data_IF_475374350775
#
_entry.id   IF_475374350775
#
_cell.length_a   1.000
_cell.length_b   1.000
_cell.length_c   1.000
_cell.angle_alpha   90.00
_cell.angle_beta   90.00
_cell.angle_gamma   90.00
#
_symmetry.space_group_name_H-M   'P 1'
#
loop_
_entity.id
_entity.type
_entity.pdbx_description
1 polymer ?
#
# COMPACT_ATOMS: atom_id res chain seq x y z
N UNK A 1 -7.30 20.67 -3.63
CA UNK A 1 -8.68 19.68 -2.37
C UNK A 1 -8.90 20.60 -1.53
N UNK A 2 -10.02 20.87 -0.94
CA UNK A 2 -10.34 21.25 0.36
C UNK A 2 -9.85 20.02 1.09
N UNK A 3 -9.45 20.72 2.57
CA UNK A 3 -8.86 20.06 3.60
C UNK A 3 -7.84 18.35 3.28
N UNK A 4 -6.98 19.03 2.12
CA UNK A 4 -5.56 18.24 1.82
C UNK A 4 -4.66 18.43 3.12
N UNK A 5 -4.15 17.26 3.93
CA UNK A 5 -2.93 17.61 4.78
C UNK A 5 -1.67 17.43 3.77
N UNK A 6 -0.10 18.55 4.43
CA UNK A 6 0.74 18.93 3.91
C UNK A 6 1.46 17.48 3.55
N UNK A 7 1.94 16.71 4.19
CA UNK A 7 1.89 15.37 3.77
C UNK A 7 0.87 14.07 3.97
N UNK A 8 1.69 12.68 2.98
CA UNK A 8 0.38 11.74 3.33
C UNK A 8 1.10 11.43 4.93
N UNK A 9 -0.41 10.74 5.53
CA UNK A 9 -0.01 9.90 6.85
C UNK A 9 0.42 8.74 7.34
N UNK A 10 0.53 7.63 5.45
CA UNK A 10 1.24 6.71 5.36
C UNK A 10 1.71 6.53 3.96
N UNK A 11 3.28 5.84 4.29
CA UNK A 11 3.76 6.01 3.01
C UNK A 11 4.95 4.19 3.16
N UNK A 12 4.65 3.72 1.97
CA UNK A 12 5.56 2.33 1.66
C UNK A 12 6.23 2.67 0.37
N UNK A 13 7.55 2.19 0.42
CA UNK A 13 8.13 1.77 -0.65
C UNK A 13 8.76 0.38 -0.91
N UNK A 14 8.12 0.06 -1.99
CA UNK A 14 8.28 -1.04 -2.63
C UNK A 14 9.94 -1.55 -3.44
N UNK A 15 10.52 -2.79 -2.65
CA UNK A 15 11.54 -2.57 -3.09
C UNK A 15 11.33 -4.25 -3.79
N UNK A 16 12.13 -4.50 -4.96
CA UNK A 16 12.28 -5.86 -5.96
C UNK A 16 13.67 -6.11 -5.05
N UNK A 17 13.92 -7.99 -4.88
CA UNK A 17 15.03 -8.14 -4.25
C UNK A 17 15.96 -8.72 -5.83
N UNK A 18 17.05 -8.33 -6.06
CA UNK A 18 17.26 -8.27 -7.54
C UNK A 18 18.90 -8.97 -7.02
N UNK A 19 19.34 -9.54 -8.12
CA UNK A 19 20.97 -9.84 -8.00
C UNK A 19 21.70 -9.33 -9.15
N UNK A 20 22.77 -8.49 -8.62
CA UNK A 20 23.61 -7.94 -9.47
C UNK A 20 25.17 -8.59 -9.07
N UNK A 21 25.66 -9.44 -9.75
CA UNK A 21 26.99 -10.53 -9.84
C UNK A 21 26.37 -11.47 -8.59
N UNK A 22 27.40 -11.04 -7.49
CA UNK A 22 26.97 -12.59 -6.62
C UNK A 22 26.09 -11.66 -5.27
N UNK A 23 25.86 -10.84 -5.20
CA UNK A 23 25.10 -9.94 -4.28
C UNK A 23 23.88 -9.56 -4.53
N UNK A 24 22.98 -10.20 -3.97
CA UNK A 24 21.66 -9.20 -3.65
C UNK A 24 21.29 -7.45 -3.51
N UNK A 25 20.97 -7.12 -4.17
CA UNK A 25 20.63 -5.66 -4.46
C UNK A 25 19.15 -5.46 -4.49
N UNK A 26 18.77 -4.21 -3.77
CA UNK A 26 17.48 -4.11 -3.69
C UNK A 26 16.87 -2.80 -4.95
N UNK A 27 15.97 -2.97 -6.01
CA UNK A 27 15.61 -1.93 -6.78
C UNK A 27 14.01 -1.51 -6.38
N UNK A 28 13.96 -0.18 -6.22
CA UNK A 28 12.69 0.61 -6.49
C UNK A 28 11.64 -0.10 -7.44
N UNK A 29 10.47 -0.40 -6.83
CA UNK A 29 9.71 -0.90 -7.97
C UNK A 29 8.18 -0.09 -7.74
N UNK A 30 8.18 0.73 -6.81
CA UNK A 30 6.79 1.43 -6.91
C UNK A 30 6.99 2.00 -5.15
N UNK A 31 6.07 3.33 -5.20
CA UNK A 31 5.68 3.83 -3.45
C UNK A 31 4.61 4.21 -4.09
N UNK A 32 4.03 4.12 -2.93
CA UNK A 32 2.56 4.55 -2.48
C UNK A 32 1.92 5.04 -1.14
N UNK A 33 1.33 6.32 -0.86
CA UNK A 33 1.08 7.12 0.03
C UNK A 33 -0.62 6.89 0.48
N UNK A 34 -0.94 5.29 -0.15
CA UNK A 34 -2.47 5.11 0.45
C UNK A 34 -2.33 3.32 1.00
N UNK A 35 -1.31 3.26 1.85
CA UNK A 35 -0.98 1.92 2.08
C UNK A 35 -1.64 1.27 2.95
N UNK A 36 -1.42 0.05 3.44
CA UNK A 36 -2.53 -1.12 3.92
C UNK A 36 -1.28 -1.98 4.87
N UNK A 37 -2.26 -2.71 5.67
CA UNK A 37 -1.48 -4.39 6.85
C UNK A 37 -0.70 -3.53 7.77
N UNK A 38 -0.75 -2.06 8.04
CA UNK A 38 -0.13 -1.78 9.57
C UNK A 38 -0.71 -2.28 10.51
N UNK A 39 -1.43 -2.86 11.09
CA UNK A 39 -2.36 -3.39 12.02
C UNK A 39 -1.88 -4.90 11.80
N UNK A 40 -2.27 -5.48 11.12
CA UNK A 40 -1.61 -6.97 10.67
C UNK A 40 -0.61 -7.40 10.35
N UNK A 41 0.76 -6.44 10.11
CA UNK A 41 2.35 -6.99 10.59
C UNK A 41 2.75 -6.92 12.00
N UNK A 42 1.81 -5.67 12.39
CA UNK A 42 2.51 -6.20 13.99
C UNK A 42 1.79 -7.46 14.23
N UNK A 43 0.99 -7.97 13.85
CA UNK A 43 0.17 -9.20 14.63
C UNK A 43 0.89 -10.17 14.39
N UNK A 44 1.45 -10.13 12.91
CA UNK A 44 2.12 -11.51 12.39
C UNK A 44 3.32 -11.71 13.26
N UNK A 45 4.27 -10.48 13.28
CA UNK A 45 5.31 -10.38 14.40
C UNK A 45 4.91 -11.53 15.34
N UNK A 46 3.85 -11.86 16.07
CA UNK A 46 3.56 -11.90 17.25
C UNK A 46 3.32 -13.03 17.45
N UNK A 47 2.56 -13.81 16.01
CA UNK A 47 1.74 -14.98 15.68
C UNK A 47 3.48 -16.12 15.62
N UNK A 48 4.37 -15.36 14.75
CA UNK A 48 5.86 -15.95 14.72
C UNK A 48 6.39 -16.45 15.65
N UNK A 49 6.72 -15.80 16.60
CA UNK A 49 7.29 -15.76 18.11
C UNK A 49 6.76 -16.84 18.46
N UNK A 50 5.04 -16.96 18.80
CA UNK A 50 4.22 -18.05 19.25
C UNK A 50 4.81 -19.13 18.70
N UNK A 51 4.62 -19.01 17.24
CA UNK A 51 4.67 -20.46 16.87
C UNK A 51 5.69 -21.25 16.32
N UNK A 52 7.15 -20.99 16.55
CA UNK A 52 8.37 -20.67 16.08
C UNK A 52 9.03 -19.96 17.53
N UNK A 53 9.64 -20.83 17.88
CA UNK A 53 10.36 -20.45 19.75
C UNK A 53 11.88 -20.35 19.12
N UNK A 54 12.79 -20.88 18.13
CA UNK A 54 13.76 -20.55 18.22
C UNK A 54 14.17 -19.13 16.98
N UNK A 55 12.78 -18.57 16.76
CA UNK A 55 12.92 -16.83 16.66
C UNK A 55 13.85 -16.13 17.53
N UNK A 56 15.01 -15.86 17.44
CA UNK A 56 15.53 -15.10 19.12
C UNK A 56 15.04 -14.06 19.10
N UNK A 57 14.43 -13.72 20.68
CA UNK A 57 14.05 -12.31 20.80
C UNK A 57 14.05 -11.18 20.96
N UNK A 58 15.43 -11.09 20.42
CA UNK A 58 15.98 -9.76 19.85
C UNK A 58 15.99 -9.41 18.55
N UNK A 59 15.64 -10.46 17.51
CA UNK A 59 14.88 -10.40 16.33
C UNK A 59 13.46 -9.38 16.15
N UNK A 60 13.34 -8.65 15.37
CA UNK A 60 12.10 -7.43 15.54
C UNK A 60 11.65 -7.71 13.75
N UNK A 61 10.90 -7.11 13.55
CA UNK A 61 10.35 -6.55 12.11
C UNK A 61 10.47 -4.96 11.90
N UNK A 62 10.36 -4.45 12.87
CA UNK A 62 10.61 -2.85 13.30
C UNK A 62 11.81 -2.46 13.33
N UNK A 63 11.53 -0.64 13.02
CA UNK A 63 13.23 -0.01 12.63
C UNK A 63 13.08 0.77 14.25
N UNK A 64 14.09 1.28 13.81
CA UNK A 64 14.51 2.29 15.38
C UNK A 64 14.54 2.79 16.76
N UNK A 65 14.59 0.90 16.91
CA UNK A 65 14.13 0.48 18.06
C UNK A 65 12.58 0.71 18.96
N UNK A 66 11.90 1.36 18.07
CA UNK A 66 10.66 0.59 18.20
C UNK A 66 9.72 -0.11 18.94
N UNK A 67 9.17 -0.27 19.94
CA UNK A 67 8.63 -1.33 20.45
C UNK A 67 7.16 -1.35 20.45
N UNK A 68 6.50 -2.51 20.51
CA UNK A 68 4.83 -2.48 20.09
C UNK A 68 4.16 -1.47 20.78
N UNK A 69 4.12 -0.99 21.86
CA UNK A 69 3.22 0.24 23.11
C UNK A 69 3.76 1.61 22.24
N UNK A 70 4.88 1.47 21.64
CA UNK A 70 4.60 2.79 21.12
C UNK A 70 4.48 3.12 19.11
N UNK A 71 4.44 1.60 18.62
CA UNK A 71 4.09 1.43 17.29
C UNK A 71 2.64 1.71 17.36
N UNK A 72 1.85 0.95 18.45
CA UNK A 72 0.31 1.23 18.69
C UNK A 72 -0.01 2.39 18.85
N UNK A 73 0.86 3.46 20.02
CA UNK A 73 0.66 5.10 19.88
C UNK A 73 1.04 5.73 18.89
N UNK A 74 1.85 5.28 18.01
CA UNK A 74 2.24 6.12 16.64
C UNK A 74 0.88 6.17 15.80
N UNK A 75 0.24 4.65 15.79
CA UNK A 75 -0.97 4.44 14.55
C UNK A 75 -1.98 5.78 15.63
N UNK A 76 -2.30 5.62 16.85
CA UNK A 76 -3.69 6.45 17.64
C UNK A 76 -3.51 7.87 17.63
N UNK A 77 -1.96 8.07 17.79
CA UNK A 77 -2.00 9.83 17.48
C UNK A 77 -1.76 10.16 15.72
N UNK A 78 -1.95 9.18 14.74
CA UNK A 78 -2.01 9.63 13.33
C UNK A 78 -3.41 9.49 13.02
N UNK A 79 -3.97 8.33 13.60
CA UNK A 79 -5.21 7.96 12.97
C UNK A 79 -6.17 8.63 14.05
N UNK A 80 -6.33 8.43 15.17
CA UNK A 80 -7.36 9.04 16.21
C UNK A 80 -6.70 10.67 16.47
N UNK A 81 -5.77 10.72 16.85
CA UNK A 81 -5.23 12.26 17.40
C UNK A 81 -5.58 12.08 18.93
N UNK A 82 -6.35 13.34 18.64
CA UNK A 82 -7.00 13.93 19.73
C UNK A 82 -8.83 13.41 19.93
N UNK A 83 -9.14 13.35 18.81
CA UNK A 83 -10.82 12.64 18.66
C UNK A 83 -11.09 11.48 19.66
N UNK A 84 -12.66 11.60 20.07
CA UNK A 84 -13.35 10.23 20.57
C UNK A 84 -13.15 9.13 18.99
N UNK A 85 -12.83 8.12 19.75
CA UNK A 85 -12.45 6.85 19.11
C UNK A 85 -14.02 6.08 18.06
N UNK A 86 -15.22 6.91 19.11
CA UNK A 86 -16.33 6.72 18.36
C UNK A 86 -16.62 7.73 17.33
N UNK A 87 -16.11 8.97 17.75
CA UNK A 87 -16.29 9.87 16.04
C UNK A 87 -14.85 9.16 14.73
N UNK A 88 -14.32 8.37 15.16
CA UNK A 88 -13.28 8.04 14.02
C UNK A 88 -13.33 6.58 13.57
N UNK A 89 -13.75 7.10 11.90
CA UNK A 89 -13.47 5.49 11.05
C UNK A 89 -13.23 4.98 10.39
N UNK A 90 -12.90 3.57 10.33
CA UNK A 90 -11.95 2.91 8.71
C UNK A 90 -13.02 3.05 7.69
N UNK A 91 -12.89 3.53 6.67
CA UNK A 91 -13.62 3.80 5.71
C UNK A 91 -12.82 2.77 4.44
N UNK A 92 -13.92 2.16 4.00
CA UNK A 92 -13.91 1.36 2.82
C UNK A 92 -15.31 0.88 1.95
N UNK A 93 -14.56 0.58 0.91
CA UNK A 93 -15.95 0.31 0.07
C UNK A 93 -17.15 -1.11 0.72
N UNK A 94 -16.43 -2.23 0.93
CA UNK A 94 -16.60 -3.35 1.37
C UNK A 94 -15.72 -4.17 2.21
N UNK A 95 -15.70 -3.28 3.61
CA UNK A 95 -14.46 -4.33 4.23
C UNK A 95 -14.47 -5.34 4.69
N UNK A 96 -15.46 -6.32 5.15
CA UNK A 96 -15.42 -7.81 5.05
C UNK A 96 -15.40 -8.28 4.03
N UNK A 97 -15.43 -7.76 2.87
CA UNK A 97 -15.26 -8.38 1.31
C UNK A 97 -13.58 -8.24 1.30
N UNK A 98 -12.78 -7.36 1.95
CA UNK A 98 -11.73 -7.06 1.59
C UNK A 98 -10.69 -8.60 1.40
N UNK A 99 -9.74 -8.49 0.37
CA UNK A 99 -8.62 -9.48 0.87
C UNK A 99 -7.46 -9.06 1.90
N UNK A 100 -7.84 -7.72 2.55
CA UNK A 100 -6.92 -7.42 3.43
C UNK A 100 -7.75 -7.20 5.10
N UNK A 101 -9.10 -8.10 5.13
CA UNK A 101 -10.26 -7.83 6.52
C UNK A 101 -9.65 -7.96 7.70
N UNK A 102 -8.51 -8.73 7.61
CA UNK A 102 -7.63 -8.84 8.96
C UNK A 102 -6.82 -8.00 9.11
N UNK A 103 -6.37 -7.15 8.79
CA UNK A 103 -6.11 -6.04 9.38
C UNK A 103 -6.97 -4.50 10.05
N UNK A 104 -7.76 -4.86 9.15
CA UNK A 104 -9.02 -4.16 9.43
C UNK A 104 -9.75 -4.71 10.84
N UNK A 105 -9.86 -6.19 11.41
CA UNK A 105 -9.87 -6.35 12.47
C UNK A 105 -9.02 -6.33 13.76
N UNK A 106 -7.85 -6.28 12.87
CA UNK A 106 -6.29 -5.87 13.51
C UNK A 106 -6.35 -4.39 14.11
N UNK A 107 -6.79 -3.36 12.98
CA UNK A 107 -7.11 -2.07 13.08
C UNK A 107 -8.16 -1.64 14.22
N UNK A 108 -9.32 -2.00 14.34
CA UNK A 108 -10.22 -2.25 15.17
C UNK A 108 -9.66 -2.29 16.66
N UNK A 109 -9.29 -3.46 16.78
CA UNK A 109 -8.65 -4.40 18.13
C UNK A 109 -7.22 -2.97 18.69
N UNK A 110 -6.78 -2.52 17.58
CA UNK A 110 -5.63 -2.15 18.21
C UNK A 110 -5.81 -0.25 18.84
N UNK A 111 -6.74 0.07 18.07
CA UNK A 111 -6.99 1.52 18.19
C UNK A 111 -8.80 1.64 18.75
N UNK A 112 -9.67 0.79 18.73
CA UNK A 112 -11.17 0.69 19.08
C UNK A 112 -11.76 1.68 18.28
N UNK A 113 -11.61 1.57 17.20
CA UNK A 113 -12.43 2.18 15.86
C UNK A 113 -13.06 1.36 15.20
N UNK A 114 -14.69 1.93 14.22
CA UNK A 114 -15.09 0.60 13.40
C UNK A 114 -14.58 0.76 11.86
N UNK A 115 -14.75 0.06 11.62
CA UNK A 115 -14.35 -0.31 10.42
C UNK A 115 -16.00 0.34 9.34
N UNK A 116 -16.38 1.27 8.53
CA UNK A 116 -17.61 1.32 7.91
C UNK A 116 -17.49 1.49 6.56
N UNK A 117 -18.80 0.75 6.12
CA UNK A 117 -19.13 0.75 4.45
C UNK A 117 -19.24 1.65 3.85
N UNK A 118 -18.34 2.37 2.41
CA UNK A 118 -18.44 3.96 2.05
C UNK A 118 -20.27 3.87 2.14
N UNK A 119 -21.45 2.50 1.33
CA UNK A 119 -22.46 2.77 1.04
C UNK A 119 -23.17 3.39 2.18
N UNK A 120 -22.65 3.20 3.48
CA UNK A 120 -23.53 3.08 4.70
C UNK A 120 -23.67 5.01 5.52
N UNK A 121 -22.32 5.84 4.67
CA UNK A 121 -22.51 7.06 5.43
C UNK A 121 -23.46 8.04 4.82
N UNK A 122 -23.95 8.56 5.87
CA UNK A 122 -25.15 9.58 5.57
C UNK A 122 -24.59 11.11 5.26
N UNK A 123 -24.32 11.77 4.68
CA UNK A 123 -23.89 13.15 4.25
C UNK A 123 -25.20 14.08 4.92
N UNK A 124 -25.17 15.21 5.98
CA UNK A 124 -26.18 16.30 6.63
C UNK A 124 -25.26 17.59 6.27
N UNK A 125 -25.13 18.38 5.27
CA UNK A 125 -24.64 19.85 5.04
C UNK A 125 -23.35 19.39 4.91
N UNK A 126 -22.46 20.12 5.75
CA UNK A 126 -20.73 19.54 5.57
C UNK A 126 -20.46 18.74 6.23
N UNK A 127 -21.41 17.75 7.51
CA UNK A 127 -20.99 16.64 7.99
C UNK A 127 -21.45 15.45 7.98
N UNK A 128 -20.70 14.35 8.08
CA UNK A 128 -21.07 12.99 8.17
C UNK A 128 -21.50 12.10 8.80
N UNK A 129 -21.75 11.34 8.91
CA UNK A 129 -23.22 10.41 10.45
C UNK A 129 -22.32 8.58 10.04
N UNK A 130 -22.59 7.92 10.62
CA UNK A 130 -22.59 6.70 10.75
C UNK A 130 -23.24 5.75 11.66
N UNK A 131 -24.26 4.64 11.06
CA UNK A 131 -25.09 4.17 12.51
C UNK A 131 -24.22 3.19 13.22
N UNK A 132 -24.11 3.09 14.43
CA UNK A 132 -23.61 2.92 15.71
C UNK A 132 -24.62 1.94 16.65
N UNK A 133 -24.50 0.95 16.82
CA UNK A 133 -25.83 0.13 17.77
C UNK A 133 -26.53 0.62 18.01
N UNK A 134 -27.43 1.04 16.57
CA UNK A 134 -28.84 1.89 16.59
C UNK A 134 -28.89 3.47 16.60
N UNK A 135 -27.99 3.72 16.78
CA UNK A 135 -27.85 5.59 17.17
C UNK A 135 -26.93 6.00 16.04
N UNK A 136 -27.27 6.93 15.80
CA UNK A 136 -26.21 8.08 14.78
C UNK A 136 -25.15 8.73 15.30
N UNK A 137 -23.97 8.37 14.89
CA UNK A 137 -23.16 9.04 15.34
C UNK A 137 -22.13 10.07 14.07
N UNK A 138 -21.43 11.01 14.55
CA UNK A 138 -21.12 12.16 13.82
C UNK A 138 -19.91 11.42 13.54
N UNK A 139 -18.58 11.86 12.25
CA UNK A 139 -17.55 11.27 11.83
C UNK A 139 -17.00 12.86 12.09
N UNK A 140 -15.55 12.95 12.49
CA UNK A 140 -14.91 13.54 13.04
C UNK A 140 -13.36 13.08 12.24
N UNK A 141 -12.92 12.20 12.02
CA UNK A 141 -12.02 11.60 11.38
C UNK A 141 -12.22 10.37 10.77
N UNK A 142 -11.57 10.32 9.46
CA UNK A 142 -11.63 9.06 8.18
C UNK A 142 -10.29 8.55 7.83
N UNK A 143 -10.03 7.59 9.23
CA UNK A 143 -8.87 6.56 7.98
C UNK A 143 -9.30 6.03 6.73
N UNK A 144 -8.66 6.47 5.54
CA UNK A 144 -9.45 6.09 4.58
C UNK A 144 -8.73 5.36 3.82
N UNK A 145 -9.24 3.83 3.57
CA UNK A 145 -8.86 2.33 3.00
C UNK A 145 -9.76 2.37 1.36
N UNK A 146 -10.46 3.16 0.74
CA UNK A 146 -11.45 3.13 -0.12
C UNK A 146 -10.34 3.02 -1.63
N UNK A 147 -10.27 2.13 -2.18
CA UNK A 147 -9.64 1.99 -3.47
C UNK A 147 -10.17 2.14 -4.97
N UNK A 148 -9.72 3.92 -5.04
CA UNK A 148 -10.59 4.37 -6.01
C UNK A 148 -10.87 3.78 -7.73
N UNK A 149 -9.87 2.91 -7.88
CA UNK A 149 -9.79 2.36 -9.11
C UNK A 149 -11.11 0.94 -8.58
N UNK A 150 -11.47 0.47 -7.67
CA UNK A 150 -12.55 -0.60 -7.52
C UNK A 150 -13.73 0.40 -7.21
N UNK A 151 -13.69 1.37 -7.07
CA UNK A 151 -14.98 2.52 -7.13
C UNK A 151 -15.45 3.16 -8.10
N UNK A 152 -14.37 3.46 -9.10
CA UNK A 152 -14.61 3.74 -10.57
C UNK A 152 -15.09 2.68 -11.31
N UNK A 153 -15.04 1.37 -11.10
CA UNK A 153 -15.92 0.37 -11.94
C UNK A 153 -17.30 -0.23 -11.23
N UNK A 154 -17.29 0.45 -10.15
CA UNK A 154 -18.75 0.00 -9.78
C UNK A 154 -19.65 1.18 -9.60
N UNK A 155 -20.20 2.17 -10.51
CA UNK A 155 -20.82 3.10 -10.06
C UNK A 155 -22.51 3.29 -10.12
N UNK A 156 -22.60 1.81 -9.98
CA UNK A 156 -24.11 1.37 -9.26
C UNK A 156 -24.18 1.49 -7.92
N UNK A 157 -22.51 1.81 -6.95
CA UNK A 157 -22.88 2.40 -5.99
C UNK A 157 -23.50 3.94 -5.26
N UNK A 158 -24.29 3.64 -4.79
CA UNK A 158 -25.01 5.26 -4.32
C UNK A 158 -24.15 5.68 -3.22
N UNK A 159 -23.33 6.04 -3.35
CA UNK A 159 -22.47 7.13 -2.46
C UNK A 159 -22.58 8.19 -1.98
N UNK A 160 -23.26 8.15 -0.62
CA UNK A 160 -23.98 9.63 0.17
C UNK A 160 -23.21 10.81 -0.18
N UNK A 161 -21.66 11.26 -0.40
CA UNK A 161 -21.06 11.84 -0.66
C UNK A 161 -20.29 12.02 -1.57
N UNK A 162 -19.56 13.10 -2.09
CA UNK A 162 -18.83 13.21 -3.03
C UNK A 162 -17.13 13.42 -2.06
N UNK A 163 -15.95 12.67 -2.67
CA UNK A 163 -14.70 13.06 -1.83
C UNK A 163 -13.98 14.28 -2.52
N UNK A 164 -14.38 14.85 -3.27
CA UNK A 164 -14.46 16.32 -3.36
C UNK A 164 -14.93 17.29 -2.92
N UNK A 165 -16.18 17.02 -1.93
CA UNK A 165 -16.95 17.87 -1.28
C UNK A 165 -16.01 18.70 -0.08
N UNK A 166 -16.61 20.09 0.43
CA UNK A 166 -16.26 20.52 1.23
C UNK A 166 -16.35 19.77 2.58
N UNK A 167 -16.38 18.97 3.39
CA UNK A 167 -16.43 18.34 4.65
C UNK A 167 -15.78 18.80 6.21
N UNK A 168 -16.51 18.72 7.12
CA UNK A 168 -16.27 18.81 8.31
C UNK A 168 -15.61 17.42 8.58
N UNK A 169 -14.65 16.93 7.86
CA UNK A 169 -13.43 15.70 8.06
C UNK A 169 -12.20 16.38 8.40
N UNK A 170 -11.49 15.82 9.17
CA UNK A 170 -9.85 15.07 8.90
C UNK A 170 -9.68 13.95 8.19
N UNK A 171 -9.14 13.66 7.21
CA UNK A 171 -9.00 12.87 6.65
C UNK A 171 -7.48 12.66 7.19
N UNK A 172 -7.54 11.02 7.21
CA UNK A 172 -6.41 10.30 7.59
C UNK A 172 -6.02 9.60 6.32
N UNK A 173 -5.27 10.01 5.85
CA UNK A 173 -5.21 9.23 3.87
C UNK A 173 -5.84 9.76 3.44
N UNK A 174 -5.65 11.12 3.35
CA UNK A 174 -6.80 11.94 2.19
C UNK A 174 -6.97 11.24 0.90
N UNK A 175 -7.33 11.53 0.42
CA UNK A 175 -8.13 10.47 -1.31
C UNK A 175 -7.11 11.17 -2.14
N UNK A 176 -6.35 12.49 -2.09
CA UNK A 176 -5.41 12.63 -2.97
C UNK A 176 -4.43 12.37 -3.25
N UNK A 177 -4.02 11.69 -2.36
CA UNK A 177 -2.41 11.22 -1.88
C UNK A 177 -2.59 9.83 -2.44
N UNK A 178 -4.01 9.25 -3.25
CA UNK A 178 -3.82 7.92 -3.85
C UNK A 178 -3.27 8.32 -5.19
N UNK A 179 -3.08 9.55 -6.08
CA UNK A 179 -2.94 9.78 -6.96
C UNK A 179 -1.32 10.06 -6.66
N UNK A 180 -0.98 11.26 -6.15
CA UNK A 180 0.39 12.25 -5.77
C UNK A 180 1.39 11.51 -5.87
N UNK A 181 1.42 10.31 -4.84
CA UNK A 181 2.88 9.48 -4.30
C UNK A 181 2.63 8.12 -5.31
N UNK A 182 2.33 7.57 -6.76
CA UNK A 182 2.32 7.02 -7.26
C UNK A 182 3.51 6.14 -8.77
N UNK A 183 3.03 5.75 -9.35
CA UNK A 183 3.70 5.53 -10.31
C UNK A 183 4.06 6.64 -11.05
N UNK A 184 3.64 7.68 -11.07
CA UNK A 184 4.15 9.13 -11.80
C UNK A 184 5.12 9.48 -11.04
N UNK A 185 5.55 9.25 -9.93
CA UNK A 185 7.00 9.76 -9.27
C UNK A 185 7.88 9.00 -10.06
N UNK A 186 8.05 8.07 -10.52
CA UNK A 186 8.86 6.69 -10.95
C UNK A 186 9.70 7.92 -11.74
N UNK A 187 9.74 8.51 -12.84
CA UNK A 187 10.32 9.04 -14.01
C UNK A 187 11.29 10.03 -13.18
N UNK A 188 10.73 10.64 -12.11
CA UNK A 188 11.52 11.77 -11.59
C UNK A 188 12.34 11.60 -10.51
N UNK A 189 12.51 10.16 -10.14
CA UNK A 189 13.38 9.41 -9.16
C UNK A 189 14.70 9.35 -9.38
N UNK A 190 16.03 9.81 -9.39
CA UNK A 190 17.06 9.26 -9.70
C UNK A 190 17.94 9.28 -9.17
N UNK A 191 18.30 7.88 -8.77
CA UNK A 191 19.57 7.42 -7.26
C UNK A 191 19.94 6.06 -7.88
N UNK A 192 20.77 5.71 -7.04
CA UNK A 192 21.40 4.14 -7.34
C UNK A 192 20.21 2.81 -7.41
N UNK A 193 19.39 3.44 -6.48
CA UNK A 193 18.32 2.12 -6.52
C UNK A 193 16.88 2.11 -7.45
N UNK A 194 16.55 3.32 -8.26
CA UNK A 194 15.78 3.07 -9.31
C UNK A 194 16.28 3.40 -10.34
N UNK A 195 15.13 2.17 -11.05
CA UNK A 195 15.24 2.08 -12.55
C UNK A 195 14.61 2.94 -13.18
N UNK A 196 15.65 3.20 -14.26
CA UNK A 196 15.12 4.14 -15.47
C UNK A 196 13.70 4.23 -15.47
N UNK A 197 12.60 4.78 -15.50
CA UNK A 197 11.50 5.14 -16.02
C UNK A 197 11.12 6.48 -16.68
N UNK A 198 10.53 6.90 -17.82
CA UNK A 198 10.15 7.62 -18.77
C UNK A 198 8.47 7.36 -18.67
N UNK A 199 7.92 8.84 -19.35
CA UNK A 199 6.40 8.81 -19.63
C UNK A 199 6.22 8.09 -21.22
N UNK A 200 5.24 7.23 -21.56
CA UNK A 200 5.59 6.67 -22.62
C UNK A 200 5.80 7.42 -23.69
N UNK A 201 5.44 9.04 -23.63
CA UNK A 201 4.95 9.87 -24.74
C UNK A 201 6.67 10.73 -24.53
N UNK A 202 6.97 10.93 -23.86
CA UNK A 202 8.89 10.75 -24.00
C UNK A 202 10.08 9.89 -24.31
N UNK A 203 9.67 8.68 -24.37
CA UNK A 203 10.46 7.62 -24.93
C UNK A 203 10.51 7.60 -25.98
N UNK A 204 12.46 7.78 -26.44
CA UNK A 204 12.80 7.91 -27.13
C UNK A 204 12.93 6.17 -27.94
N UNK A 205 12.37 5.74 -29.27
CA UNK A 205 12.35 4.86 -29.32
C UNK A 205 13.88 4.11 -29.99
N UNK A 206 14.91 4.53 -29.19
CA UNK A 206 16.20 4.06 -29.83
C UNK A 206 16.45 2.34 -28.45
N UNK A 207 15.82 2.72 -27.32
CA UNK A 207 16.12 1.81 -26.48
C UNK A 207 15.41 0.20 -27.21
N UNK A 208 15.67 -1.14 -26.49
CA UNK A 208 15.37 -2.38 -26.82
C UNK A 208 13.89 -2.29 -25.97
N UNK A 209 13.04 -2.11 -26.62
CA UNK A 209 11.47 -2.31 -25.73
C UNK A 209 11.15 -3.73 -25.23
N UNK A 210 12.13 -4.61 -24.95
CA UNK A 210 12.12 -5.83 -24.77
C UNK A 210 12.31 -5.73 -23.69
N UNK A 211 13.10 -4.79 -23.26
CA UNK A 211 13.77 -4.25 -21.64
C UNK A 211 12.93 -3.52 -20.65
N UNK A 212 11.98 -3.36 -21.04
CA UNK A 212 10.79 -2.42 -20.21
C UNK A 212 9.08 -3.18 -19.98
N UNK A 213 9.01 -2.69 -19.12
CA UNK A 213 7.95 -2.79 -18.90
C UNK A 213 6.65 -2.17 -18.30
N UNK A 214 5.88 -1.70 -19.19
CA UNK A 214 4.12 -0.70 -19.64
C UNK A 214 3.35 -0.83 -17.93
N UNK A 215 3.33 0.43 -17.63
CA UNK A 215 2.77 0.30 -16.37
C UNK A 215 1.51 1.90 -16.63
N UNK A 216 0.32 1.68 -16.62
CA UNK A 216 -0.57 2.94 -16.33
C UNK A 216 -0.37 3.20 -15.38
N UNK A 217 -0.92 4.83 -15.06
CA UNK A 217 -0.24 5.39 -13.58
C UNK A 217 -1.60 5.28 -13.02
N UNK A 218 -2.87 5.31 -13.84
CA UNK A 218 -3.99 4.68 -12.66
C UNK A 218 -4.44 3.70 -12.82
N UNK A 219 -3.66 2.35 -11.93
CA UNK A 219 -4.09 1.36 -11.93
C UNK A 219 -2.95 0.44 -10.90
N UNK A 220 -3.28 -0.08 -9.97
CA UNK A 220 -3.09 -0.51 -8.79
C UNK A 220 -2.84 -2.04 -8.75
N UNK A 221 -2.27 -2.71 -7.88
CA UNK A 221 -1.83 -4.27 -7.40
C UNK A 221 -1.85 -5.38 -9.10
N UNK A 222 -0.55 -4.21 -9.76
CA UNK A 222 -0.09 -4.93 -11.01
C UNK A 222 -1.46 -5.16 -12.14
N UNK A 223 -2.62 -4.78 -11.65
CA UNK A 223 -3.76 -4.48 -12.87
C UNK A 223 -3.44 -3.58 -13.77
N UNK A 224 -3.07 -3.97 -15.36
CA UNK A 224 -3.01 -3.14 -17.02
C UNK A 224 -1.27 -3.16 -16.63
N UNK A 225 -0.56 -3.80 -15.75
CA UNK A 225 0.70 -3.78 -16.18
C UNK A 225 1.22 -5.16 -17.16
N UNK A 226 2.01 -4.54 -18.40
CA UNK A 226 2.18 -5.49 -19.56
C UNK A 226 3.97 -5.13 -19.40
N UNK A 227 4.35 -7.12 -19.06
CA UNK A 227 5.53 -7.09 -18.77
C UNK A 227 6.34 -7.30 -20.26
N UNK A 228 6.02 -7.21 -21.40
CA UNK A 228 7.00 -7.61 -22.53
C UNK A 228 5.53 -6.64 -23.77
N UNK A 229 5.72 -5.27 -23.36
CA UNK A 229 4.91 -4.62 -24.40
C UNK A 229 6.05 -4.36 -25.75
N UNK A 230 4.79 -4.36 -27.03
CA UNK A 230 5.28 -4.26 -28.23
C UNK A 230 5.95 -2.79 -28.70
N UNK A 231 5.85 -2.33 -30.07
CA UNK A 231 6.04 -0.87 -30.21
C UNK A 231 4.58 -0.31 -30.51
N UNK A 232 4.05 -1.62 -31.10
CA UNK A 232 2.76 -1.07 -32.01
C UNK A 232 1.74 -0.95 -30.78
N UNK A 233 2.01 -1.61 -29.70
CA UNK A 233 0.97 -1.32 -28.06
C UNK A 233 1.23 0.45 -28.06
N UNK A 234 2.39 0.56 -28.01
CA UNK A 234 3.11 1.98 -27.15
C UNK A 234 2.04 3.16 -28.43
N UNK A 235 2.63 2.90 -29.46
CA UNK A 235 2.07 4.02 -30.57
C UNK A 235 1.03 4.15 -30.88
N UNK A 236 0.19 3.03 -30.15
CA UNK A 236 -1.49 2.66 -30.09
C UNK A 236 -2.33 3.60 -28.72
N UNK A 237 -1.42 3.95 -27.71
CA UNK A 237 -1.51 3.88 -26.54
C UNK A 237 -2.76 5.59 -26.81
N UNK A 238 -3.67 5.48 -26.11
CA UNK A 238 -4.93 6.60 -25.81
C UNK A 238 -4.20 7.05 -24.51
N UNK A 239 -3.86 8.31 -24.59
CA UNK A 239 -3.12 9.12 -23.49
C UNK A 239 -2.38 8.65 -23.04
N UNK A 240 -0.69 8.70 -24.08
CA UNK A 240 0.76 8.47 -23.86
C UNK A 240 1.08 8.93 -22.47
N UNK A 241 0.94 10.23 -21.93
CA UNK A 241 1.24 10.97 -20.47
C UNK A 241 0.98 10.15 -19.68
N UNK A 242 -0.26 9.02 -19.80
CA UNK A 242 -1.02 8.25 -18.45
C UNK A 242 -0.50 6.70 -18.21
N UNK A 243 0.64 6.90 -19.09
CA UNK A 243 1.70 5.32 -19.02
C UNK A 243 2.87 5.97 -18.91
N UNK A 244 3.97 5.00 -18.37
CA UNK A 244 5.50 5.04 -17.79
C UNK A 244 6.03 3.81 -18.41
N UNK A 245 6.52 4.03 -19.20
CA UNK A 245 8.16 2.40 -19.03
C UNK A 245 8.95 2.91 -18.24
N UNK A 246 9.05 1.17 -17.71
CA UNK A 246 10.12 1.46 -16.16
C UNK A 246 11.13 0.11 -17.14
N UNK A 247 12.27 0.35 -17.02
CA UNK A 247 13.35 -0.66 -17.43
C UNK A 247 13.41 -1.94 -16.11
N UNK A 248 12.92 -2.73 -17.08
CA UNK A 248 12.79 -4.36 -16.17
C UNK A 248 13.90 -4.72 -14.93
N UNK A 249 13.12 -5.32 -13.84
CA UNK A 249 14.27 -5.49 -13.37
C UNK A 249 14.46 -7.09 -13.19
N UNK A 250 15.78 -7.79 -12.77
CA UNK A 250 15.50 -9.59 -12.49
C UNK A 250 15.40 -9.57 -11.25
N UNK A 251 14.50 -10.29 -10.65
CA UNK A 251 14.13 -10.62 -9.66
C UNK A 251 15.00 -11.66 -9.37
N UNK A 252 15.87 -11.72 -8.23
CA UNK A 252 16.46 -13.10 -7.54
C UNK A 252 15.88 -13.59 -7.27
N UNK A 253 15.67 -15.45 -7.60
CA UNK A 253 15.16 -16.20 -6.88
C UNK A 253 16.11 -17.10 -5.95
N UNK A 254 16.11 -16.67 -5.18
CA UNK A 254 17.11 -17.28 -3.55
C UNK A 254 17.04 -17.57 -2.36
N UNK A 255 15.21 -17.48 -2.31
CA UNK A 255 14.67 -17.89 -1.44
C UNK A 255 13.74 -19.41 -1.51
N UNK A 256 15.17 -20.32 -0.11
CA UNK A 256 14.53 -22.00 -1.01
C UNK A 256 13.25 -22.38 -0.24
N UNK A 257 12.46 -23.07 -0.88
CA UNK A 257 11.37 -23.96 -0.65
C UNK A 257 11.89 -25.37 -0.81
N UNK A 258 10.87 -25.80 0.22
CA UNK A 258 10.57 -27.34 0.24
C UNK A 258 10.92 -27.97 -1.26
N UNK A 259 10.02 -27.41 -1.74
CA UNK A 259 9.42 -28.11 -3.43
C UNK A 259 10.46 -28.01 -4.40
N UNK A 260 11.56 -27.08 -4.22
CA UNK A 260 12.48 -27.31 -5.13
C UNK A 260 12.59 -25.74 -5.50
N UNK A 261 11.87 -24.94 -6.83
CA UNK A 261 11.90 -23.87 -6.83
C UNK A 261 12.26 -23.06 -5.51
N UNK A 262 13.15 -21.74 -6.21
CA UNK A 262 12.99 -21.00 -5.30
C UNK A 262 12.21 -19.42 -5.33
N UNK A 263 11.97 -19.33 -4.10
CA UNK A 263 10.59 -17.98 -4.57
C UNK A 263 11.67 -16.92 -4.01
N UNK A 264 11.14 -16.01 -5.43
CA UNK A 264 11.62 -14.57 -5.66
C UNK A 264 10.91 -13.46 -4.20
N UNK A 265 11.64 -12.67 -3.91
CA UNK A 265 11.24 -11.86 -2.94
C UNK A 265 10.96 -10.20 -3.00
N UNK A 266 9.96 -9.18 -2.48
CA UNK A 266 9.97 -7.64 -2.04
C UNK A 266 9.57 -7.55 -1.25
N UNK A 267 10.22 -6.50 -0.61
CA UNK A 267 10.67 -6.03 0.41
C UNK A 267 9.66 -4.57 0.46
N UNK A 268 8.60 -4.83 1.21
CA UNK A 268 8.07 -2.90 1.54
C UNK A 268 8.37 -2.64 2.41
N UNK A 269 8.65 -1.47 2.78
CA UNK A 269 9.27 -0.33 3.82
C UNK A 269 7.76 0.47 4.25
N UNK A 270 7.63 0.23 5.66
CA UNK A 270 6.51 1.10 6.13
C UNK A 270 6.75 1.73 6.73
N UNK A 271 6.53 3.45 6.40
CA UNK A 271 6.35 4.62 7.17
C UNK A 271 5.25 5.23 7.77
N UNK A 272 5.27 5.70 8.69
CA UNK A 272 4.36 6.65 9.55
C UNK A 272 4.85 7.84 9.86
N UNK A 273 4.08 9.26 8.94
CA UNK A 273 4.05 10.49 8.85
C UNK A 273 3.16 11.21 9.90
N UNK A 274 3.71 11.52 11.20
CA UNK A 274 2.52 12.04 11.78
C UNK A 274 2.68 13.53 11.46
N UNK A 275 1.67 14.45 11.56
CA UNK A 275 1.27 15.93 11.46
C UNK A 275 2.58 17.03 11.89
N UNK A 276 3.04 16.23 12.96
CA UNK A 276 3.89 17.48 13.20
C UNK A 276 5.53 17.05 13.51
N UNK A 277 5.72 15.88 12.54
CA UNK A 277 6.85 15.16 11.96
C UNK A 277 7.36 15.17 11.40
N UNK A 278 8.73 13.92 11.56
CA UNK A 278 9.34 13.40 9.85
C UNK A 278 8.46 11.98 9.49
N UNK A 279 8.67 11.57 8.34
CA UNK A 279 8.42 10.03 8.10
C UNK A 279 9.16 9.14 9.16
N UNK A 280 8.64 8.14 10.11
CA UNK A 280 9.14 7.22 10.63
C UNK A 280 9.00 5.51 9.85
N UNK A 281 9.94 5.21 9.66
CA UNK A 281 10.41 4.01 9.29
C UNK A 281 9.87 2.99 10.37
N UNK A 282 8.79 1.96 10.52
CA UNK A 282 8.08 1.59 11.46
C UNK A 282 7.89 0.04 11.40
N UNK A 283 7.63 -0.65 9.86
CA UNK A 283 8.00 -2.01 9.91
C UNK A 283 8.29 -2.34 8.67
N UNK A 284 8.30 -3.85 8.21
CA UNK A 284 8.44 -4.10 6.82
C UNK A 284 7.05 -5.07 6.31
N UNK A 285 6.87 -5.31 4.90
CA UNK A 285 6.23 -6.76 4.74
C UNK A 285 7.04 -7.22 3.67
N UNK A 286 7.35 -8.64 3.86
CA UNK A 286 7.67 -9.15 2.73
C UNK A 286 6.68 -10.17 1.63
N UNK A 287 6.93 -10.03 0.36
CA UNK A 287 6.16 -10.58 -0.29
C UNK A 287 6.88 -11.33 -1.25
N UNK A 288 6.36 -12.54 -1.21
CA UNK A 288 7.14 -13.90 -2.07
C UNK A 288 6.06 -14.37 -2.76
N UNK A 289 6.90 -14.37 -4.30
CA UNK A 289 6.36 -15.08 -5.68
C UNK A 289 7.35 -16.47 -6.17
N UNK A 290 6.92 -16.88 -6.91
CA UNK A 290 7.48 -18.09 -8.04
C UNK A 290 6.93 -17.35 -9.19
N UNK A 291 6.35 -16.67 -10.03
CA UNK A 291 5.32 -16.07 -10.64
C UNK A 291 6.52 -15.02 -11.68
N UNK A 292 6.36 -14.60 -12.32
CA UNK A 292 6.88 -13.31 -13.03
C UNK A 292 6.39 -11.65 -12.68
N UNK A 293 4.87 -12.04 -11.97
CA UNK A 293 4.50 -10.72 -11.51
C UNK A 293 4.02 -11.17 -9.78
N UNK A 294 4.48 -10.07 -8.85
CA UNK A 294 4.40 -10.01 -7.75
C UNK A 294 2.85 -9.44 -7.67
N UNK A 295 2.14 -10.16 -6.40
CA UNK A 295 0.63 -10.16 -6.58
C UNK A 295 -0.17 -11.58 -5.85
N UNK A 296 -1.33 -10.81 -5.44
CA UNK A 296 -2.30 -12.43 -4.79
C UNK A 296 -3.13 -12.89 -5.45
N UNK A 297 -3.76 -12.27 -6.96
CA UNK A 297 -3.89 -12.51 -8.00
C UNK A 297 -3.02 -13.83 -9.01
N UNK A 298 -1.85 -13.51 -9.14
CA UNK A 298 -1.00 -14.21 -9.48
C UNK A 298 -0.75 -15.65 -9.11
N UNK A 299 -0.92 -15.53 -7.76
CA UNK A 299 0.06 -16.92 -6.91
C UNK A 299 -0.94 -17.84 -6.60
N UNK A 300 -2.09 -17.53 -6.41
CA UNK A 300 -3.40 -18.33 -6.03
C UNK A 300 -3.38 -19.95 -5.93
N UNK A 301 -2.63 -20.45 -6.81
CA UNK A 301 -2.17 -21.98 -7.24
C UNK A 301 -0.87 -22.27 -6.61
N UNK A 302 0.08 -21.65 -6.27
CA UNK A 302 1.44 -21.56 -5.92
C UNK A 302 1.67 -22.25 -4.52
N UNK A 303 2.57 -23.17 -4.41
CA UNK A 303 2.62 -22.81 -2.59
C UNK A 303 4.23 -21.75 -2.13
N UNK A 304 4.79 -21.62 -1.24
CA UNK A 304 6.15 -20.84 -0.70
C UNK A 304 5.83 -19.61 -1.33
N UNK A 305 4.76 -18.76 -1.79
CA UNK A 305 4.37 -17.30 -1.82
C UNK A 305 3.58 -16.62 -1.26
N UNK A 306 3.06 -15.26 -0.80
CA UNK A 306 2.35 -14.70 -0.20
C UNK A 306 2.94 -13.84 0.86
N UNK A 307 2.79 -13.06 2.00
CA UNK A 307 2.83 -12.02 3.01
C UNK A 307 3.45 -12.82 4.01
N UNK A 308 5.00 -12.20 4.46
CA UNK A 308 5.66 -12.49 5.74
C UNK A 308 6.19 -11.10 6.17
N UNK A 309 7.00 -11.07 6.60
CA UNK A 309 8.19 -10.13 7.36
C UNK A 309 9.25 -10.59 7.99
N UNK A 310 10.13 -9.43 7.11
CA UNK A 310 11.72 -9.46 7.31
C UNK A 310 12.19 -9.20 8.69
N UNK A 311 12.26 -10.23 9.69
CA UNK A 311 13.00 -9.90 10.84
C UNK A 311 14.95 -10.03 10.72
N UNK A 312 15.08 -8.95 11.59
CA UNK A 312 16.56 -8.83 12.06
C UNK A 312 16.40 -8.32 12.79
N UNK A 313 18.15 -8.61 13.88
CA UNK A 313 18.42 -8.13 15.11
C UNK A 313 18.51 -6.61 15.39
N UNK A 314 18.16 -6.10 16.26
CA UNK A 314 18.41 -5.29 17.07
C UNK A 314 19.52 -4.66 17.56
#
# INVERSE_FOLDING_TARGET
MPNESAHPNFLVIDFGICAESDRLVPRLIELQAFPSLFGFQLLVLHCLRKAYPAIRRNWTSSFGGIKDHAYVELLRRTIIADANPENVILLEIEPEKQKTRIDFAATETLLDIRSVCLTKIKKRGRQLFYERDGDEVRIDRIYNRVIFDELLRRPELGIGFGFHDDLDVTWVGHPHWYFRISKHSLPFLKTEHTSPAFFADEFRGDARIGNYVLKPLYSFAGLGVDIEPTREKISGLTNPHEWILQKKVDYAAFVPTVDGPKSKAEIRMMFIWPENGEPILVNNLVRMSQGKMMGVDFNKDKTWVGSSIALHEI
#
